data_IF_118198816784
#
_entry.id   IF_118198816784
#
_cell.length_a   1.000
_cell.length_b   1.000
_cell.length_c   1.000
_cell.angle_alpha   90.00
_cell.angle_beta   90.00
_cell.angle_gamma   90.00
#
_symmetry.space_group_name_H-M   'P 1'
#
loop_
_entity.id
_entity.type
_entity.pdbx_description
1 polymer ?
#
# COMPACT_ATOMS: atom_id res chain seq x y z
N UNK A 1 -9.55 -11.11 63.90
CA UNK A 1 -11.05 -10.55 64.20
C UNK A 1 -11.63 -11.43 62.80
N UNK A 2 -12.00 -11.89 62.24
CA UNK A 2 -13.43 -11.62 62.85
C UNK A 2 -14.42 -10.69 61.94
N UNK A 3 -15.08 -11.60 61.12
CA UNK A 3 -16.55 -11.31 60.06
C UNK A 3 -17.33 -10.28 60.80
N UNK A 4 -18.08 -9.41 59.82
CA UNK A 4 -19.45 -9.04 59.88
C UNK A 4 -19.65 -7.95 58.95
N UNK A 5 -20.86 -7.99 58.35
CA UNK A 5 -22.17 -8.37 58.30
C UNK A 5 -22.85 -8.18 56.29
N UNK A 6 -23.45 -9.35 56.16
CA UNK A 6 -24.71 -9.05 55.35
C UNK A 6 -25.80 -8.26 55.62
N UNK A 7 -26.34 -7.26 54.54
CA UNK A 7 -27.92 -7.65 55.13
C UNK A 7 -28.33 -6.67 53.75
N UNK A 8 -29.44 -7.99 53.03
CA UNK A 8 -30.09 -7.40 52.31
C UNK A 8 -31.40 -6.30 52.73
N UNK A 9 -32.80 -6.47 51.61
CA UNK A 9 -33.97 -5.84 51.91
C UNK A 9 -33.93 -4.34 51.52
N UNK A 10 -34.54 -4.24 49.92
CA UNK A 10 -35.73 -4.53 49.40
C UNK A 10 -36.62 -3.04 49.22
N UNK A 11 -36.96 -2.92 47.51
CA UNK A 11 -38.43 -2.03 47.61
C UNK A 11 -38.74 -1.04 47.60
N UNK A 12 -38.66 -0.43 45.88
CA UNK A 12 -39.45 0.76 44.97
C UNK A 12 -40.36 1.26 45.92
N UNK A 13 -40.55 2.89 45.50
CA UNK A 13 -41.77 3.23 44.81
C UNK A 13 -41.11 5.04 44.87
N UNK A 14 -41.44 5.88 44.07
CA UNK A 14 -42.33 6.19 42.88
C UNK A 14 -42.72 7.43 42.60
N UNK A 15 -42.94 7.24 41.18
CA UNK A 15 -43.60 9.22 40.37
C UNK A 15 -42.41 10.01 40.05
N UNK A 16 -41.99 10.49 39.68
CA UNK A 16 -41.70 12.07 38.75
C UNK A 16 -41.92 12.64 37.56
N UNK A 17 -43.41 12.63 37.39
CA UNK A 17 -43.76 13.60 36.31
C UNK A 17 -43.54 15.26 36.18
N UNK A 18 -43.00 15.38 35.01
CA UNK A 18 -42.78 16.62 34.63
C UNK A 18 -42.47 17.27 33.09
N UNK A 19 -43.28 16.91 32.30
CA UNK A 19 -42.79 17.95 30.84
C UNK A 19 -42.03 18.44 30.38
N UNK A 20 -41.99 18.38 29.20
CA UNK A 20 -40.92 19.14 28.01
C UNK A 20 -40.15 20.61 28.24
N UNK A 21 -39.12 20.24 27.96
CA UNK A 21 -38.38 21.95 27.54
C UNK A 21 -37.53 21.64 26.59
N UNK A 22 -37.25 21.88 25.14
CA UNK A 22 -36.13 21.76 24.12
C UNK A 22 -35.29 22.29 24.41
N UNK A 23 -34.24 22.29 24.13
CA UNK A 23 -32.50 22.67 23.70
C UNK A 23 -31.67 21.64 23.53
N UNK A 24 -31.63 21.30 22.46
CA UNK A 24 -29.90 20.74 22.00
C UNK A 24 -29.31 22.29 21.21
N UNK A 25 -28.45 22.28 21.80
CA UNK A 25 -27.34 23.41 21.73
C UNK A 25 -26.25 22.40 21.00
N UNK A 26 -26.82 21.84 20.03
CA UNK A 26 -25.40 21.67 19.12
C UNK A 26 -24.78 22.46 18.53
N UNK A 27 -23.63 22.40 19.66
CA UNK A 27 -22.15 22.75 19.47
C UNK A 27 -21.72 22.04 18.54
N UNK A 28 -21.80 22.10 16.58
CA UNK A 28 -20.83 21.98 16.35
C UNK A 28 -19.49 22.25 16.54
N UNK A 29 -18.77 21.41 16.99
CA UNK A 29 -17.84 21.48 16.90
C UNK A 29 -17.46 21.26 15.19
N UNK A 30 -17.21 22.24 14.78
CA UNK A 30 -16.16 22.61 13.86
C UNK A 30 -14.64 22.01 13.88
N UNK A 31 -14.50 20.38 13.62
CA UNK A 31 -12.81 20.14 13.41
C UNK A 31 -13.37 20.65 12.14
N UNK A 32 -12.56 21.53 11.97
CA UNK A 32 -11.54 21.80 10.52
C UNK A 32 -10.70 20.94 10.76
N UNK A 33 -11.03 19.38 10.24
CA UNK A 33 -9.57 18.43 10.01
C UNK A 33 -9.72 19.26 8.31
N UNK A 34 -8.58 19.69 8.33
CA UNK A 34 -8.05 20.41 7.23
C UNK A 34 -7.24 19.00 6.98
N UNK A 35 -8.13 18.20 6.17
CA UNK A 35 -7.43 17.06 5.47
C UNK A 35 -7.94 17.36 3.95
N UNK A 36 -7.02 18.13 3.47
CA UNK A 36 -7.07 18.24 2.03
C UNK A 36 -7.64 17.34 1.58
N UNK A 37 -8.78 17.07 1.49
CA UNK A 37 -9.34 16.27 0.34
C UNK A 37 -8.43 16.15 -0.40
N UNK A 38 -7.56 15.18 -0.59
CA UNK A 38 -6.22 15.08 -1.37
C UNK A 38 -6.91 14.42 -2.79
N UNK A 39 -7.13 15.03 -3.94
CA UNK A 39 -7.53 14.61 -5.02
C UNK A 39 -7.61 13.38 -5.54
N UNK A 40 -8.70 12.36 -5.38
CA UNK A 40 -7.96 10.79 -5.78
C UNK A 40 -7.58 11.26 -6.80
N UNK A 41 -6.26 10.57 -6.88
CA UNK A 41 -6.16 10.28 -8.62
C UNK A 41 -6.70 8.85 -9.09
N UNK A 42 -7.93 9.62 -9.84
CA UNK A 42 -8.59 8.61 -10.57
C UNK A 42 -7.90 7.62 -11.95
N UNK A 43 -6.70 8.31 -12.67
CA UNK A 43 -6.49 7.78 -13.07
C UNK A 43 -5.24 6.80 -12.45
N UNK A 44 -4.72 7.39 -11.62
CA UNK A 44 -4.00 6.13 -10.93
C UNK A 44 -4.64 5.06 -10.53
N UNK A 45 -5.89 5.03 -9.91
CA UNK A 45 -6.86 3.82 -9.79
C UNK A 45 -7.39 3.04 -10.78
N UNK A 46 -7.85 3.36 -11.69
CA UNK A 46 -7.94 3.02 -12.95
C UNK A 46 -6.84 2.00 -13.40
N UNK A 47 -5.85 2.95 -13.56
CA UNK A 47 -4.61 2.14 -13.88
C UNK A 47 -3.86 1.30 -13.02
N UNK A 48 -4.06 0.87 -12.10
CA UNK A 48 -3.91 -0.34 -10.98
C UNK A 48 -4.67 -0.90 -11.35
N UNK A 49 -6.28 -0.86 -11.25
CA UNK A 49 -7.16 -1.75 -11.33
C UNK A 49 -7.12 -2.84 -12.98
N UNK A 50 -6.70 -2.49 -13.78
CA UNK A 50 -6.17 -2.88 -15.00
C UNK A 50 -4.64 -3.38 -15.07
N UNK A 51 -3.73 -3.26 -14.16
CA UNK A 51 -2.48 -4.05 -13.64
C UNK A 51 -2.94 -5.09 -13.42
N UNK A 52 -3.86 -4.87 -12.00
CA UNK A 52 -4.13 -5.82 -11.36
C UNK A 52 -4.91 -7.24 -12.73
N UNK A 53 -5.84 -6.60 -13.22
CA UNK A 53 -6.26 -7.71 -13.96
C UNK A 53 -5.99 -8.02 -15.10
N UNK A 54 -4.56 -7.65 -15.34
CA UNK A 54 -3.70 -8.10 -16.16
C UNK A 54 -3.58 -7.95 -17.81
N UNK A 55 -4.30 -6.31 -17.50
CA UNK A 55 -4.59 -5.47 -18.99
C UNK A 55 -3.74 -4.64 -19.01
N UNK A 56 -1.92 -4.84 -19.02
CA UNK A 56 -0.94 -3.63 -18.92
C UNK A 56 -0.83 -2.94 -19.65
N UNK A 57 -1.53 -3.05 -21.22
CA UNK A 57 -1.12 -1.75 -22.06
C UNK A 57 -2.89 -1.04 -21.46
N UNK A 58 -3.53 -1.19 -21.26
CA UNK A 58 -4.94 -0.03 -20.51
C UNK A 58 -4.04 0.46 -19.21
N UNK A 59 -3.33 0.04 -18.13
CA UNK A 59 -2.69 0.39 -17.35
C UNK A 59 -2.09 1.50 -17.34
N UNK A 60 -0.79 1.41 -18.53
CA UNK A 60 -0.07 2.42 -19.08
C UNK A 60 -0.55 3.56 -19.58
N UNK A 61 -1.91 3.14 -20.06
CA UNK A 61 -2.31 4.56 -20.84
C UNK A 61 -3.28 5.59 -19.34
N UNK A 62 -3.42 4.70 -18.51
CA UNK A 62 -4.11 5.72 -17.41
C UNK A 62 -2.65 5.95 -16.44
N UNK A 63 -2.27 5.00 -16.22
CA UNK A 63 -0.90 5.44 -15.14
C UNK A 63 -0.09 6.51 -15.79
N UNK A 64 0.29 6.49 -17.23
CA UNK A 64 0.49 7.85 -17.94
C UNK A 64 -0.09 9.38 -17.52
N UNK A 65 -1.42 9.18 -17.89
CA UNK A 65 -2.31 10.13 -16.97
C UNK A 65 -2.08 10.97 -15.88
N UNK A 66 -1.74 9.67 -14.65
CA UNK A 66 -1.76 9.80 -13.45
C UNK A 66 -0.15 10.68 -13.63
N UNK A 67 0.70 10.32 -13.75
CA UNK A 67 1.89 10.63 -13.63
C UNK A 67 2.05 12.50 -14.44
N UNK A 68 1.24 12.98 -15.45
CA UNK A 68 0.84 13.97 -15.86
C UNK A 68 0.08 15.06 -15.08
N UNK A 69 -0.62 14.38 -14.39
CA UNK A 69 -1.16 15.06 -13.25
C UNK A 69 -0.82 15.22 -12.07
N UNK A 70 0.02 14.03 -11.30
CA UNK A 70 0.78 14.09 -10.36
C UNK A 70 2.69 13.24 -10.84
N UNK A 71 3.24 14.02 -10.99
CA UNK A 71 4.61 13.59 -11.05
C UNK A 71 5.61 13.54 -9.86
N UNK A 72 5.12 13.22 -8.86
CA UNK A 72 5.62 12.75 -7.73
C UNK A 72 5.13 11.82 -7.21
N UNK A 73 4.35 10.92 -8.20
CA UNK A 73 3.54 9.69 -7.64
C UNK A 73 4.53 8.65 -7.69
N UNK A 74 5.32 7.84 -6.72
CA UNK A 74 5.94 7.05 -6.78
C UNK A 74 5.44 5.50 -6.77
N UNK A 75 3.93 5.52 -6.43
CA UNK A 75 3.22 4.27 -7.05
C UNK A 75 2.91 4.35 -8.21
N UNK A 76 2.36 5.68 -8.80
CA UNK A 76 2.20 5.08 -10.19
C UNK A 76 3.59 5.21 -11.29
N UNK A 77 4.90 5.35 -11.18
CA UNK A 77 5.97 5.29 -11.37
C UNK A 77 6.17 3.67 -11.51
N UNK A 78 5.97 3.22 -10.11
CA UNK A 78 6.18 1.95 -9.65
C UNK A 78 5.18 1.42 -10.54
N UNK A 79 3.69 1.07 -11.31
CA UNK A 79 3.00 0.15 -11.56
C UNK A 79 3.50 0.73 -13.06
N UNK A 80 3.60 1.66 -13.48
CA UNK A 80 4.37 1.79 -14.86
C UNK A 80 5.51 0.62 -15.20
N UNK A 81 6.25 0.47 -14.44
CA UNK A 81 7.56 -0.20 -14.38
C UNK A 81 6.82 -1.62 -14.09
N UNK A 82 6.18 -1.93 -13.48
CA UNK A 82 5.29 -3.17 -13.52
C UNK A 82 4.80 -3.49 -14.31
N UNK A 83 3.89 -2.71 -15.17
CA UNK A 83 3.36 -3.15 -15.94
C UNK A 83 3.71 -3.22 -17.74
N UNK A 84 4.90 -2.45 -17.55
CA UNK A 84 5.88 -2.23 -18.83
C UNK A 84 6.98 -3.84 -18.78
N UNK A 85 7.52 -4.20 -17.60
CA UNK A 85 7.95 -5.88 -17.25
C UNK A 85 7.23 -6.49 -17.62
N UNK A 86 5.78 -6.72 -17.31
CA UNK A 86 4.89 -7.36 -17.74
C UNK A 86 4.62 -8.05 -19.25
N UNK A 87 5.09 -6.98 -19.84
CA UNK A 87 4.61 -7.08 -21.47
C UNK A 87 6.43 -6.96 -22.06
N UNK A 88 7.13 -7.28 -21.06
CA UNK A 88 8.93 -7.57 -21.90
C UNK A 88 9.53 -6.47 -22.09
N UNK A 89 8.96 -5.03 -21.90
CA UNK A 89 9.42 -4.01 -21.99
C UNK A 89 10.37 -3.01 -20.78
N UNK A 90 11.78 -4.17 -20.95
CA UNK A 90 12.85 -3.91 -19.19
C UNK A 90 13.03 -2.35 -19.72
N UNK A 91 13.18 -2.12 -20.36
CA UNK A 91 14.47 -0.88 -20.41
C UNK A 91 13.22 0.65 -20.18
N UNK A 92 12.08 0.54 -20.40
CA UNK A 92 11.11 1.11 -19.79
C UNK A 92 10.90 0.80 -18.66
N UNK A 93 10.47 -0.11 -18.55
CA UNK A 93 10.23 -0.58 -16.90
C UNK A 93 11.37 -0.52 -15.60
N UNK A 94 12.58 -0.56 -16.52
CA UNK A 94 13.83 0.10 -16.00
C UNK A 94 13.93 1.47 -15.17
N UNK A 95 13.74 2.72 -15.95
CA UNK A 95 13.67 3.89 -16.42
C UNK A 95 12.56 4.42 -15.62
N UNK A 96 10.82 3.34 -15.12
CA UNK A 96 9.98 3.96 -14.20
C UNK A 96 10.61 3.64 -12.90
N UNK A 97 11.06 2.41 -12.71
CA UNK A 97 11.65 1.87 -11.49
C UNK A 97 12.53 2.74 -10.93
N UNK A 98 13.40 3.45 -11.35
CA UNK A 98 14.15 4.31 -11.25
C UNK A 98 13.80 5.66 -10.75
N UNK A 99 12.58 6.31 -11.74
CA UNK A 99 12.04 7.23 -11.36
C UNK A 99 11.27 7.21 -9.90
N UNK A 100 10.84 6.33 -9.49
CA UNK A 100 9.97 5.78 -8.85
C UNK A 100 11.02 5.79 -6.97
N UNK A 101 12.15 5.37 -7.39
CA UNK A 101 12.76 5.03 -6.17
C UNK A 101 13.98 7.06 -5.87
N UNK A 102 13.94 7.51 -6.77
CA UNK A 102 14.59 8.64 -6.56
C UNK A 102 13.29 9.71 -6.05
N UNK A 103 11.79 9.15 -6.45
CA UNK A 103 10.93 10.13 -5.67
C UNK A 103 10.89 9.62 -4.28
N UNK A 104 10.62 7.93 -3.91
CA UNK A 104 11.01 7.37 -2.29
C UNK A 104 11.94 6.14 -2.87
N UNK A 105 13.25 6.44 -1.97
CA UNK A 105 13.82 5.61 -1.84
C UNK A 105 13.80 4.30 -0.99
N UNK A 106 12.55 4.42 -0.39
CA UNK A 106 11.98 3.34 0.59
C UNK A 106 10.79 2.19 -0.15
N UNK A 107 10.32 2.86 -1.04
CA UNK A 107 9.17 2.10 -2.04
C UNK A 107 9.44 0.84 -2.08
N UNK A 108 8.65 0.13 -1.29
CA UNK A 108 8.61 -1.42 -1.02
C UNK A 108 8.18 -2.07 -2.65
N UNK A 109 7.25 -2.04 -2.83
CA UNK A 109 6.78 -2.46 -4.42
C UNK A 109 7.72 -2.41 -5.31
N UNK A 110 8.23 -0.85 -5.45
CA UNK A 110 9.60 -1.21 -6.16
C UNK A 110 10.89 -1.73 -6.80
N UNK A 111 11.27 -2.40 -4.96
CA UNK A 111 12.74 -2.68 -4.59
C UNK A 111 12.37 -4.53 -4.96
N UNK A 112 10.76 -4.71 -4.92
CA UNK A 112 10.62 -5.92 -5.19
C UNK A 112 10.86 -6.37 -6.57
N UNK A 113 9.79 -5.16 -7.31
CA UNK A 113 9.56 -5.42 -8.57
C UNK A 113 10.72 -5.15 -9.76
N UNK A 114 11.36 -4.04 -9.32
CA UNK A 114 13.05 -4.42 -9.65
C UNK A 114 13.86 -4.75 -9.31
N UNK A 115 14.08 -6.02 -8.77
CA UNK A 115 14.55 -6.61 -8.13
C UNK A 115 14.15 -7.98 -8.84
N UNK A 116 12.78 -8.14 -9.23
CA UNK A 116 12.51 -9.13 -10.22
C UNK A 116 12.72 -8.97 -11.54
N UNK A 117 12.72 -7.60 -11.95
CA UNK A 117 13.27 -7.07 -13.54
C UNK A 117 15.05 -7.58 -13.18
N UNK A 118 15.54 -7.57 -12.21
CA UNK A 118 17.58 -7.62 -12.78
C UNK A 118 17.15 -9.43 -13.05
N UNK A 119 16.30 -10.17 -12.15
CA UNK A 119 16.31 -11.63 -12.32
C UNK A 119 15.88 -12.09 -13.95
N UNK A 120 14.82 -11.32 -14.53
CA UNK A 120 14.45 -11.34 -15.79
C UNK A 120 16.04 -11.10 -16.62
N UNK A 121 16.76 -10.11 -16.78
CA UNK A 121 17.70 -9.72 -16.67
C UNK A 121 19.23 -10.92 -16.92
N UNK A 122 18.72 -11.64 -15.85
CA UNK A 122 19.78 -12.16 -15.46
C UNK A 122 20.62 -12.33 -13.95
N UNK A 123 20.47 -11.36 -13.68
CA UNK A 123 21.54 -10.38 -12.74
C UNK A 123 21.14 -10.60 -11.31
N UNK A 124 21.18 -11.90 -10.90
CA UNK A 124 20.87 -12.15 -9.56
C UNK A 124 21.43 -11.19 -8.30
N UNK A 125 22.63 -10.59 -8.18
CA UNK A 125 23.27 -9.88 -7.48
C UNK A 125 22.37 -8.71 -7.53
N UNK A 126 22.38 -8.05 -8.75
CA UNK A 126 21.50 -6.89 -8.18
C UNK A 126 20.29 -7.10 -7.41
N UNK A 127 19.66 -8.38 -7.95
CA UNK A 127 17.93 -8.53 -7.24
C UNK A 127 18.45 -8.53 -5.63
N UNK A 128 19.74 -9.24 -5.00
CA UNK A 128 19.56 -9.45 -4.38
C UNK A 128 20.51 -8.16 -2.88
N UNK A 129 20.79 -7.37 -3.78
CA UNK A 129 20.91 -5.83 -3.60
C UNK A 129 19.27 -5.22 -2.67
N UNK A 130 18.51 -5.67 -4.29
CA UNK A 130 17.30 -4.95 -3.47
C UNK A 130 16.37 -6.09 -2.14
N UNK A 131 16.72 -6.55 -2.45
CA UNK A 131 16.37 -7.77 -1.34
C UNK A 131 16.69 -7.33 0.53
N UNK A 132 18.15 -7.04 0.68
CA UNK A 132 19.09 -6.38 1.39
C UNK A 132 18.09 -5.37 1.54
N UNK A 133 17.82 -4.38 0.81
CA UNK A 133 17.15 -2.61 1.10
C UNK A 133 15.68 -3.28 1.93
N UNK A 134 15.14 -4.00 0.79
CA UNK A 134 13.73 -4.58 1.88
C UNK A 134 13.98 -5.17 3.52
N UNK A 135 14.72 -5.72 3.02
CA UNK A 135 15.23 -6.43 4.73
C UNK A 135 15.40 -5.13 5.55
N UNK A 136 16.05 -4.33 5.38
CA UNK A 136 16.38 -3.05 6.19
C UNK A 136 15.05 -2.31 6.32
N UNK A 137 14.51 -2.12 5.48
CA UNK A 137 12.82 -1.36 5.38
C UNK A 137 12.39 -1.75 6.09
N UNK A 138 12.41 -3.62 6.20
CA UNK A 138 10.99 -4.38 6.78
C UNK A 138 11.15 -5.10 7.93
N UNK A 139 11.56 -4.08 9.26
CA UNK A 139 12.09 -4.83 10.41
C UNK A 139 11.50 -6.07 11.26
N UNK A 140 9.94 -6.52 10.98
CA UNK A 140 9.27 -7.11 11.22
C UNK A 140 9.05 -8.36 9.86
N UNK A 141 9.74 -8.23 8.73
CA UNK A 141 9.09 -9.13 7.72
C UNK A 141 7.92 -8.00 7.06
N UNK A 142 7.71 -8.11 5.35
CA UNK A 142 6.31 -7.87 4.76
C UNK A 142 6.87 -8.44 3.78
N UNK A 143 5.56 -8.20 2.77
CA UNK A 143 5.19 -9.15 1.88
C UNK A 143 6.16 -9.31 0.62
N UNK A 144 6.52 -8.07 0.24
CA UNK A 144 7.23 -7.12 -0.68
C UNK A 144 9.38 -8.41 -0.38
N UNK A 145 8.97 -8.39 0.62
CA UNK A 145 10.75 -9.20 0.48
C UNK A 145 10.07 -10.60 0.48
N UNK A 146 9.54 -11.31 1.00
CA UNK A 146 9.27 -12.61 0.83
C UNK A 146 9.10 -12.84 -0.44
N UNK A 147 8.14 -12.05 -0.87
CA UNK A 147 7.76 -12.45 -2.73
C UNK A 147 9.39 -12.58 -3.96
N UNK A 148 10.30 -11.04 -3.01
CA UNK A 148 11.40 -11.48 -3.37
C UNK A 148 12.32 -12.56 -3.60
N UNK A 149 12.34 -12.46 -2.17
CA UNK A 149 13.08 -13.79 -1.66
C UNK A 149 13.19 -14.77 -2.47
N UNK A 150 11.41 -15.17 -2.45
CA UNK A 150 10.87 -16.87 -3.24
C UNK A 150 11.76 -16.06 -4.62
N UNK A 151 11.39 -15.73 -5.55
CA UNK A 151 12.15 -15.33 -6.82
C UNK A 151 13.46 -14.97 -6.88
N UNK A 152 14.08 -15.09 -5.77
CA UNK A 152 15.65 -15.29 -5.70
C UNK A 152 16.29 -17.07 -5.75
N UNK A 153 15.05 -17.10 -4.33
CA UNK A 153 15.71 -19.06 -4.46
C UNK A 153 15.47 -19.57 -5.46
N UNK A 154 14.06 -19.56 -6.36
CA UNK A 154 13.40 -20.16 -7.11
C UNK A 154 14.26 -20.47 -8.50
N UNK A 155 14.93 -18.93 -9.14
CA UNK A 155 15.85 -18.63 -9.61
C UNK A 155 17.56 -19.77 -9.27
N UNK A 156 18.00 -19.89 -8.31
CA UNK A 156 18.68 -20.43 -7.82
C UNK A 156 18.44 -22.14 -8.19
N UNK A 157 17.41 -22.58 -8.32
CA UNK A 157 17.28 -23.99 -8.81
C UNK A 157 16.89 -24.22 -9.92
N UNK A 158 16.14 -23.60 -10.88
CA UNK A 158 16.10 -23.68 -11.98
C UNK A 158 16.43 -23.00 -13.36
N UNK A 159 17.69 -22.08 -13.00
CA UNK A 159 18.26 -21.56 -13.84
C UNK A 159 17.36 -20.65 -14.80
N UNK A 160 16.64 -20.19 -14.96
CA UNK A 160 15.27 -19.77 -15.38
C UNK A 160 14.30 -19.07 -14.50
N UNK A 161 13.88 -18.28 -14.22
CA UNK A 161 12.99 -17.22 -14.17
C UNK A 161 11.81 -17.51 -14.99
N UNK A 162 10.64 -18.13 -13.96
CA UNK A 162 9.15 -18.50 -14.97
C UNK A 162 8.16 -17.66 -15.09
N UNK A 163 8.36 -17.35 -16.32
CA UNK A 163 7.30 -16.00 -16.94
C UNK A 163 6.05 -16.70 -16.18
N UNK A 164 5.31 -16.22 -15.46
CA UNK A 164 4.21 -16.01 -15.46
C UNK A 164 3.50 -14.94 -15.83
#
# INVERSE_FOLDING_TARGET
>A
MLMKNFLLISLAALIGLMTYGTSFGAGSSDNDDSSSTDMVDVDYLNGKEEAYNGNYRAAIVYLKKSIENNPESADSYNLLGYSNRKLGNNEEAFTYYNKALEIDPRHKGTHEYLGKLYLNLKQPENAKKHLAKLDSICFFGCEEYTSLKEAIDGYGKNGTYRKY
#
